data_IF_186504102487
#
_entry.id   IF_186504102487
#
_cell.length_a   1.000
_cell.length_b   1.000
_cell.length_c   1.000
_cell.angle_alpha   90.00
_cell.angle_beta   90.00
_cell.angle_gamma   90.00
#
_symmetry.space_group_name_H-M   'P 1'
#
loop_
_entity.id
_entity.type
_entity.pdbx_description
1 polymer ?
#
# COMPACT_ATOMS: atom_id res chain seq x y z
N UNK A 1 15.45 -9.16 2.15
CA UNK A 1 14.57 -9.31 3.06
C UNK A 1 13.66 -8.23 2.24
N UNK A 2 12.24 -8.69 1.49
CA UNK A 2 11.33 -7.48 1.22
C UNK A 2 11.15 -6.19 1.72
N UNK A 3 10.61 -5.13 1.36
CA UNK A 3 10.09 -3.67 1.60
C UNK A 3 8.91 -3.78 2.39
N UNK A 4 8.72 -3.41 3.48
CA UNK A 4 7.55 -3.84 4.29
C UNK A 4 6.88 -2.34 4.82
N UNK A 5 5.57 -1.93 4.05
CA UNK A 5 5.13 -0.77 4.07
C UNK A 5 3.44 -1.18 5.24
N UNK A 6 3.39 0.38 5.88
CA UNK A 6 2.25 -0.18 6.21
C UNK A 6 1.44 1.34 5.94
N UNK A 7 0.54 1.53 5.31
CA UNK A 7 -0.60 2.68 5.30
C UNK A 7 -1.80 2.75 6.07
N UNK A 8 -1.94 3.65 6.77
CA UNK A 8 -2.49 4.82 7.64
C UNK A 8 -3.75 5.44 6.91
N UNK A 9 -4.73 5.24 7.10
CA UNK A 9 -5.62 6.27 5.95
C UNK A 9 -7.20 6.03 6.39
N UNK A 10 -7.73 7.21 6.42
CA UNK A 10 -9.16 7.45 7.02
C UNK A 10 -10.42 7.19 6.19
N UNK A 11 -9.64 6.76 4.95
CA UNK A 11 -10.72 5.82 4.12
C UNK A 11 -9.91 4.67 3.73
N UNK A 12 -11.36 3.83 3.33
CA UNK A 12 -10.70 2.46 2.94
C UNK A 12 -10.52 2.41 1.25
N UNK A 13 -9.18 1.82 1.09
CA UNK A 13 -8.68 1.53 -0.14
C UNK A 13 -9.66 0.40 -0.64
N UNK A 14 -9.69 0.60 -2.48
CA UNK A 14 -10.58 -0.32 -3.14
C UNK A 14 -9.85 -0.60 -4.34
N UNK A 15 -9.54 -1.48 -5.11
CA UNK A 15 -9.36 -1.87 -6.47
C UNK A 15 -9.09 -0.68 -7.41
N UNK A 16 -9.74 0.53 -7.26
CA UNK A 16 -9.97 1.34 -8.53
C UNK A 16 -8.70 2.23 -7.82
N UNK A 17 -8.66 3.01 -6.33
CA UNK A 17 -7.69 3.61 -6.14
C UNK A 17 -6.53 2.77 -6.03
N UNK A 18 -6.12 1.65 -6.30
CA UNK A 18 -4.65 0.89 -6.83
C UNK A 18 -4.49 0.84 -8.14
N UNK A 19 -5.30 0.82 -8.70
CA UNK A 19 -5.45 0.93 -10.68
C UNK A 19 -4.43 2.37 -10.70
N UNK A 20 -5.60 3.35 -10.16
CA UNK A 20 -5.35 4.80 -10.49
C UNK A 20 -3.84 5.32 -9.99
N UNK A 21 -3.13 4.99 -8.92
CA UNK A 21 -2.28 5.01 -8.36
C UNK A 21 -1.10 4.15 -9.06
N UNK A 22 -1.29 3.00 -9.17
CA UNK A 22 -0.58 2.52 -10.50
C UNK A 22 -0.15 3.45 -11.84
N UNK A 23 -1.38 3.83 -12.60
CA UNK A 23 -1.09 4.25 -13.77
C UNK A 23 -0.68 5.44 -13.69
N UNK A 24 -0.79 6.38 -12.25
CA UNK A 24 0.16 7.42 -12.07
C UNK A 24 1.44 7.66 -12.26
N UNK A 25 1.84 6.68 -11.63
CA UNK A 25 3.38 6.09 -11.13
C UNK A 25 4.27 5.20 -12.65
N UNK A 26 3.38 4.66 -13.29
CA UNK A 26 4.16 4.25 -14.21
C UNK A 26 2.81 3.26 -14.99
N UNK A 27 1.81 4.17 -16.04
CA UNK A 27 1.19 3.49 -17.18
C UNK A 27 1.35 2.04 -17.84
N UNK A 28 2.58 1.36 -17.71
CA UNK A 28 2.49 0.03 -17.69
C UNK A 28 2.07 -0.75 -16.91
N UNK A 29 1.77 -0.24 -15.46
CA UNK A 29 1.41 -1.13 -14.44
C UNK A 29 0.05 -1.81 -14.45
N UNK A 30 -0.01 -3.11 -14.53
CA UNK A 30 -1.76 -3.89 -14.14
C UNK A 30 -2.11 -4.38 -12.92
N UNK A 31 -3.08 -4.75 -12.21
CA UNK A 31 -3.82 -5.15 -11.24
C UNK A 31 -4.00 -6.24 -11.69
N UNK A 32 -3.36 -7.43 -10.52
CA UNK A 32 -4.21 -8.84 -10.68
C UNK A 32 -4.53 -9.29 -8.95
N UNK A 33 -5.39 -9.59 -8.77
CA UNK A 33 -6.05 -9.96 -7.84
C UNK A 33 -5.50 -11.33 -7.40
N UNK A 34 -4.75 -11.75 -6.15
CA UNK A 34 -4.50 -13.05 -5.72
C UNK A 34 -5.26 -13.66 -4.33
N UNK A 35 -5.30 -14.99 -3.98
CA UNK A 35 -6.00 -15.69 -3.09
C UNK A 35 -7.52 -15.15 -2.59
N UNK A 36 -8.92 -15.27 -3.47
CA UNK A 36 -9.99 -15.13 -3.37
C UNK A 36 -10.24 -13.56 -3.36
N UNK A 37 -9.18 -12.46 -3.26
CA UNK A 37 -9.46 -11.26 -2.96
C UNK A 37 -8.52 -10.99 -1.55
N UNK A 38 -7.61 -11.68 -0.81
CA UNK A 38 -7.00 -11.46 -0.08
C UNK A 38 -5.73 -10.72 -0.01
N UNK A 39 -5.50 -10.80 -1.57
CA UNK A 39 -4.75 -9.45 -1.94
C UNK A 39 -4.73 -9.24 -2.90
N UNK A 40 -4.34 -8.04 -3.06
CA UNK A 40 -4.16 -7.08 -4.39
C UNK A 40 -2.69 -7.15 -4.88
N UNK A 41 -1.81 -7.42 -6.07
CA UNK A 41 -0.77 -7.24 -6.75
C UNK A 41 -0.86 -6.32 -7.87
N UNK A 42 0.52 -5.01 -7.61
CA UNK A 42 0.46 -4.57 -8.43
C UNK A 42 1.68 -5.10 -9.48
N UNK A 43 1.70 -5.14 -11.00
CA UNK A 43 2.42 -6.32 -11.25
C UNK A 43 2.54 -5.17 -12.77
N UNK A 44 3.73 -4.98 -13.39
CA UNK A 44 4.45 -4.84 -14.56
C UNK A 44 3.90 -5.70 -15.79
N UNK A 45 3.09 -5.73 -16.38
CA UNK A 45 2.53 -6.49 -17.58
C UNK A 45 3.73 -6.83 -18.70
N UNK A 46 3.92 -7.96 -19.07
CA UNK A 46 4.27 -8.89 -20.06
C UNK A 46 2.96 -8.68 -21.36
N UNK A 47 3.47 -7.83 -22.19
CA UNK A 47 2.53 -7.87 -23.16
C UNK A 47 2.23 -9.22 -23.97
N UNK A 48 3.52 -10.03 -23.98
CA UNK A 48 3.22 -11.85 -24.56
C UNK A 48 2.77 -12.48 -23.84
N UNK A 49 2.68 -12.52 -22.21
CA UNK A 49 2.15 -13.08 -21.03
C UNK A 49 1.48 -11.80 -20.49
N UNK A 50 0.20 -11.63 -20.25
CA UNK A 50 -0.68 -10.86 -18.69
C UNK A 50 -0.91 -11.01 -17.72
N UNK A 51 -0.60 -12.57 -18.28
CA UNK A 51 -1.19 -13.42 -16.58
C UNK A 51 0.21 -13.73 -15.72
N UNK A 52 1.93 -13.37 -16.55
CA UNK A 52 3.08 -13.51 -15.71
C UNK A 52 3.49 -12.34 -15.60
N UNK A 53 3.33 -10.92 -15.31
CA UNK A 53 3.73 -9.92 -15.06
C UNK A 53 4.74 -10.07 -13.90
N UNK A 54 5.72 -9.17 -13.42
CA UNK A 54 6.42 -8.86 -12.64
C UNK A 54 5.93 -8.09 -11.64
N UNK A 55 5.90 -8.84 -10.20
CA UNK A 55 5.37 -8.05 -9.09
C UNK A 55 5.84 -6.68 -8.66
N UNK A 56 5.47 -6.05 -8.78
CA UNK A 56 5.71 -4.55 -8.05
C UNK A 56 5.66 -4.41 -6.91
N UNK A 57 4.50 -4.88 -6.16
CA UNK A 57 3.81 -4.15 -5.00
C UNK A 57 2.43 -5.11 -4.49
N UNK A 58 2.77 -6.49 -3.54
CA UNK A 58 1.03 -7.18 -3.06
C UNK A 58 1.09 -5.94 -1.79
N UNK A 59 -0.40 -6.06 -1.59
CA UNK A 59 -1.16 -5.05 -0.88
C UNK A 59 -2.35 -6.19 -0.09
N UNK A 60 -2.32 -6.03 0.94
CA UNK A 60 -3.12 -7.02 1.87
C UNK A 60 -4.46 -6.36 2.15
N UNK A 61 -5.63 -7.10 2.10
CA UNK A 61 -6.53 -6.51 2.62
C UNK A 61 -7.18 -5.31 3.84
N UNK A 62 -7.10 -4.28 3.80
CA UNK A 62 -7.76 -3.13 4.71
C UNK A 62 -8.25 -4.26 5.93
N UNK A 63 -7.37 -3.59 7.12
CA UNK A 63 -8.12 -3.68 8.62
C UNK A 63 -8.30 -2.31 8.94
N UNK A 64 -9.38 -2.33 9.74
CA UNK A 64 -10.26 -1.17 10.42
C UNK A 64 -9.55 -1.12 11.67
N UNK A 65 -9.04 -0.28 12.15
CA UNK A 65 -8.33 -0.14 13.40
C UNK A 65 -9.34 0.50 14.55
N UNK A 66 -9.56 -1.08 15.46
CA UNK A 66 -10.52 0.04 16.28
C UNK A 66 -9.67 0.68 17.51
N UNK A 67 -8.50 0.34 17.80
CA UNK A 67 -7.39 1.20 19.20
C UNK A 67 -6.46 1.79 18.42
N UNK A 68 -6.67 2.89 18.39
CA UNK A 68 -5.49 4.12 17.79
C UNK A 68 -4.00 4.08 18.52
N UNK A 69 -4.28 3.37 19.92
CA UNK A 69 -3.18 3.20 20.69
C UNK A 69 -2.23 2.47 20.42
N UNK A 70 -3.06 1.57 19.45
CA UNK A 70 -1.86 0.88 19.23
C UNK A 70 -0.98 0.69 17.77
N UNK A 71 -1.59 1.67 17.48
CA UNK A 71 -1.20 2.46 15.64
C UNK A 71 0.65 3.05 16.69
N UNK A 72 0.72 3.45 17.31
CA UNK A 72 1.88 3.84 18.31
C UNK A 72 2.75 2.88 18.40
N UNK A 73 2.45 1.98 19.13
CA UNK A 73 3.16 1.11 19.76
C UNK A 73 3.61 -0.19 18.20
N UNK A 74 2.75 -0.13 16.89
CA UNK A 74 3.37 -0.92 16.06
C UNK A 74 4.33 0.09 15.03
N UNK A 75 3.99 1.17 14.65
CA UNK A 75 4.47 2.23 13.62
C UNK A 75 5.38 3.37 14.92
N UNK A 76 6.67 2.64 15.37
CA UNK A 76 7.23 3.64 16.11
C UNK A 76 8.16 4.60 15.60
N UNK A 77 8.35 4.72 14.16
CA UNK A 77 8.76 5.47 13.52
C UNK A 77 8.24 6.42 12.97
N UNK A 78 6.85 6.33 13.00
CA UNK A 78 6.09 7.73 12.70
C UNK A 78 5.97 8.49 13.94
N UNK A 79 6.74 9.56 14.06
CA UNK A 79 6.97 10.57 14.68
C UNK A 79 6.31 11.79 15.20
N UNK A 80 5.37 12.03 14.01
CA UNK A 80 4.61 12.83 13.89
C UNK A 80 2.98 12.28 13.33
N UNK A 81 1.73 11.82 14.27
CA UNK A 81 0.55 11.31 14.09
C UNK A 81 -0.31 12.67 13.51
N UNK A 82 -1.02 11.92 11.73
CA UNK A 82 -1.86 12.48 10.87
C UNK A 82 -2.87 12.80 12.30
N UNK A 83 -3.57 14.30 11.75
CA UNK A 83 -4.50 15.24 12.72
C UNK A 83 -5.75 14.26 12.97
N UNK A 84 -6.13 13.72 11.76
CA UNK A 84 -7.10 12.98 11.99
C UNK A 84 -7.50 11.78 12.85
N UNK A 85 -5.76 10.86 13.18
CA UNK A 85 -5.99 10.04 13.58
C UNK A 85 -6.35 10.15 15.72
N UNK A 86 -6.71 9.41 16.43
CA UNK A 86 -7.53 9.95 17.04
C UNK A 86 -8.97 10.93 16.97
N UNK A 87 -9.10 11.44 15.98
CA UNK A 87 -10.01 12.02 16.03
C UNK A 87 -11.84 12.42 16.00
N UNK A 88 -12.10 10.84 16.07
CA UNK A 88 -12.90 9.85 15.93
C UNK A 88 -13.30 9.76 14.06
N UNK A 89 -12.56 9.84 13.69
CA UNK A 89 -12.69 9.30 12.07
C UNK A 89 -12.23 7.70 11.94
N UNK A 90 -12.73 7.02 11.23
CA UNK A 90 -12.38 5.68 10.32
C UNK A 90 -11.02 5.81 10.86
N UNK A 91 -10.25 4.60 10.82
CA UNK A 91 -8.98 4.48 10.71
C UNK A 91 -8.83 3.09 10.15
N UNK A 92 -7.96 2.76 8.93
CA UNK A 92 -7.68 1.91 7.94
C UNK A 92 -6.45 1.68 8.07
N UNK A 93 -5.83 0.26 8.26
CA UNK A 93 -4.55 -0.22 8.45
C UNK A 93 -4.37 -1.17 7.36
N UNK A 94 -3.71 -0.94 6.24
CA UNK A 94 -2.92 -1.80 5.26
C UNK A 94 -1.51 -1.96 5.29
N UNK A 95 -1.28 -3.42 5.37
CA UNK A 95 -0.06 -3.65 4.45
C UNK A 95 0.42 -3.82 3.28
N UNK A 96 1.59 -3.48 3.03
CA UNK A 96 1.76 -4.03 1.32
C UNK A 96 3.90 -4.62 1.58
N UNK A 97 3.95 -5.09 0.59
CA UNK A 97 5.28 -5.63 0.88
C UNK A 97 5.38 -5.67 -0.84
N UNK A 98 6.92 -4.61 -1.25
CA UNK A 98 8.08 -4.79 -2.27
C UNK A 98 8.84 -5.71 -2.58
N UNK A 99 9.71 -5.76 -3.59
CA UNK A 99 10.63 -6.85 -3.86
C UNK A 99 11.65 -5.61 -3.56
N UNK A 100 13.29 -5.80 -3.84
CA UNK A 100 14.37 -5.03 -4.06
C UNK A 100 14.10 -4.45 -4.99
N UNK A 101 14.84 -3.23 -5.54
CA UNK A 101 15.73 -2.74 -6.06
C UNK A 101 14.27 -1.84 -7.10
N UNK A 102 14.18 -1.93 -8.38
CA UNK A 102 13.85 -0.79 -8.96
C UNK A 102 12.51 -1.02 -9.01
N UNK A 103 12.04 -2.54 -9.16
CA UNK A 103 10.75 -2.77 -8.97
C UNK A 103 10.05 -2.79 -7.88
N UNK A 104 10.66 -2.74 -6.60
CA UNK A 104 10.56 -2.59 -5.62
C UNK A 104 10.46 -0.95 -4.90
N UNK A 105 10.87 -0.15 -5.75
CA UNK A 105 10.80 1.44 -5.75
C UNK A 105 9.83 1.83 -6.27
N UNK A 106 9.37 1.48 -7.86
CA UNK A 106 8.30 1.57 -8.37
C UNK A 106 7.05 1.25 -7.27
N UNK A 107 6.75 -0.36 -6.31
CA UNK A 107 6.07 -0.34 -6.05
C UNK A 107 5.99 0.22 -4.44
N UNK A 108 6.85 1.10 -3.82
CA UNK A 108 6.79 1.97 -3.07
C UNK A 108 6.05 3.60 -3.06
N UNK A 109 6.22 3.72 -4.69
CA UNK A 109 5.99 4.97 -5.10
C UNK A 109 4.24 4.99 -5.59
N UNK A 110 4.05 3.63 -5.77
CA UNK A 110 2.37 3.42 -6.06
C UNK A 110 1.90 3.28 -4.63
N UNK A 111 2.22 2.89 -3.75
CA UNK A 111 1.89 2.96 -2.36
C UNK A 111 1.80 4.22 -1.62
N UNK A 112 2.43 5.21 -1.91
CA UNK A 112 2.61 6.52 -1.58
C UNK A 112 1.73 7.55 -2.52
N UNK A 113 1.53 7.20 -3.72
CA UNK A 113 0.24 7.63 -4.46
C UNK A 113 -0.86 7.40 -4.02
N UNK A 114 -0.86 6.33 -3.57
CA UNK A 114 -2.61 5.38 -2.76
C UNK A 114 -2.52 6.08 -1.73
N UNK A 115 -1.50 6.35 -0.57
CA UNK A 115 -2.40 6.93 0.39
C UNK A 115 -1.92 8.44 0.56
N UNK A 116 -1.80 9.03 -0.63
CA UNK A 116 -1.64 10.12 -0.89
C UNK A 116 -3.26 10.72 -1.46
N UNK A 117 -3.57 9.72 -2.15
CA UNK A 117 -5.56 9.60 -3.04
C UNK A 117 -6.44 9.64 -1.78
N UNK A 118 -5.62 8.72 -0.56
CA UNK A 118 -6.91 8.01 0.65
C UNK A 118 -6.93 9.26 1.24
N UNK A 119 -5.60 10.54 1.49
CA UNK A 119 -5.51 11.51 2.66
C UNK A 119 -4.77 10.72 3.50
N UNK A 120 -4.15 9.40 3.62
CA UNK A 120 -3.02 8.89 4.65
C UNK A 120 -1.94 8.82 4.29
N UNK A 121 -1.44 8.37 5.18
CA UNK A 121 0.50 8.05 5.09
C UNK A 121 0.78 6.69 4.97
N UNK A 122 1.92 6.88 4.11
CA UNK A 122 2.55 5.77 3.97
C UNK A 122 3.96 5.80 5.07
N UNK A 123 4.02 4.75 5.63
CA UNK A 123 5.31 4.58 6.46
C UNK A 123 6.29 3.27 5.89
N UNK A 124 7.66 3.59 5.09
CA UNK A 124 8.15 1.87 4.85
C UNK A 124 9.25 1.80 5.87
N UNK A 125 8.75 0.22 6.54
CA UNK A 125 9.10 -0.40 7.70
C UNK A 125 10.70 -1.01 7.62
N UNK A 126 11.61 -0.14 6.51
CA UNK A 126 12.34 -1.07 6.06
C UNK A 126 13.61 -1.00 7.24
N UNK A 127 14.17 -1.94 7.77
CA UNK A 127 15.08 -1.64 9.21
C UNK A 127 16.66 -0.78 8.96
N UNK A 128 16.76 -0.12 7.75
CA UNK A 128 17.75 0.87 7.77
C UNK A 128 17.28 1.97 8.79
#
# INVERSE_FOLDING_TARGET
MPRELVVLSPTAPDARVLVEAGAAVDPDLGLRTLHDGAVHQVVRVDPADPSQGAGVVSIMQPLRVDNVAEVRRLLPTLTALPSWLGAGQPVWWVEAVAPWGDLGRTGIAVVQEMAARLGGVCVVQDGE
#
